data_IF_288723420584
#
_entry.id   IF_288723420584
#
_cell.length_a   1.000
_cell.length_b   1.000
_cell.length_c   1.000
_cell.angle_alpha   90.00
_cell.angle_beta   90.00
_cell.angle_gamma   90.00
#
_symmetry.space_group_name_H-M   'P 1'
#
loop_
_entity.id
_entity.type
_entity.pdbx_description
1 polymer ?
#
# COMPACT_ATOMS: atom_id res chain seq x y z
N UNK A 1 3.76 13.63 8.15
CA UNK A 1 3.82 12.37 7.32
C UNK A 1 4.95 11.03 8.24
N UNK A 2 4.19 9.86 8.67
CA UNK A 2 5.19 8.91 9.78
C UNK A 2 4.70 7.88 8.93
N UNK A 3 4.06 7.40 8.35
CA UNK A 3 4.52 5.94 7.78
C UNK A 3 5.19 5.33 6.69
N UNK A 4 5.13 6.20 5.94
CA UNK A 4 6.54 6.02 4.38
C UNK A 4 7.68 6.34 4.83
N UNK A 5 8.34 7.21 5.52
CA UNK A 5 9.44 7.59 6.14
C UNK A 5 10.39 6.33 7.37
N UNK A 6 8.76 5.90 8.39
CA UNK A 6 9.00 4.73 9.04
C UNK A 6 9.12 3.35 8.28
N UNK A 7 8.46 2.94 6.96
CA UNK A 7 8.94 2.06 6.33
C UNK A 7 10.28 2.27 5.82
N UNK A 8 10.50 3.55 5.12
CA UNK A 8 12.29 2.91 4.48
C UNK A 8 13.33 3.45 5.44
N UNK A 9 12.83 4.06 6.40
CA UNK A 9 14.06 3.84 7.66
C UNK A 9 14.32 2.95 8.65
N UNK A 10 13.08 1.80 8.64
CA UNK A 10 13.25 1.27 9.70
C UNK A 10 12.08 -0.38 9.02
N UNK A 11 11.78 0.05 7.93
CA UNK A 11 11.21 -1.41 6.93
C UNK A 11 11.46 -2.94 7.93
N UNK A 12 12.88 -2.94 8.08
CA UNK A 12 13.15 -4.14 8.77
C UNK A 12 12.46 -4.21 10.02
N UNK A 13 11.92 -3.78 10.56
CA UNK A 13 11.06 -3.80 12.31
C UNK A 13 9.37 -4.30 11.56
N UNK A 14 9.34 -4.21 10.40
CA UNK A 14 8.28 -4.25 9.97
C UNK A 14 7.87 -5.73 9.24
N UNK A 15 6.77 -6.37 9.54
CA UNK A 15 6.51 -7.35 8.83
C UNK A 15 5.72 -7.30 8.01
N UNK A 16 4.73 -6.37 7.41
CA UNK A 16 4.02 -6.11 6.48
C UNK A 16 3.59 -4.75 6.28
N UNK A 17 3.60 -3.83 5.32
CA UNK A 17 2.83 -2.85 5.04
C UNK A 17 1.59 -2.68 3.62
N UNK A 18 0.23 -2.17 4.77
CA UNK A 18 -0.55 -1.74 3.72
C UNK A 18 -1.27 -0.33 3.61
N UNK A 19 -0.39 0.60 2.89
CA UNK A 19 -0.88 1.28 2.00
C UNK A 19 -2.21 1.73 1.57
N UNK A 20 -3.23 2.25 2.09
CA UNK A 20 -4.45 2.31 1.35
C UNK A 20 -4.48 4.00 0.90
N UNK A 21 -4.65 4.27 -0.92
CA UNK A 21 -4.17 5.50 -1.12
C UNK A 21 -3.74 6.59 -0.31
N UNK A 22 -2.20 6.29 0.53
CA UNK A 22 -1.82 7.36 0.89
C UNK A 22 -1.36 8.72 0.33
N UNK A 23 -1.24 10.19 1.49
CA UNK A 23 -0.91 11.07 0.54
C UNK A 23 1.12 10.94 0.61
N UNK A 24 1.35 11.96 0.02
CA UNK A 24 2.98 12.58 0.34
C UNK A 24 3.97 10.94 -0.16
N UNK A 25 3.51 10.39 -0.86
CA UNK A 25 4.10 9.27 -1.53
C UNK A 25 5.20 9.97 -2.81
N UNK A 26 5.21 11.21 -3.37
CA UNK A 26 5.93 11.55 -3.97
C UNK A 26 6.99 12.03 -2.81
N UNK A 27 6.94 12.23 -2.28
CA UNK A 27 8.11 12.58 -0.86
C UNK A 27 9.66 11.80 -0.74
N UNK A 28 9.16 10.93 -1.05
CA UNK A 28 10.32 9.40 -1.22
C UNK A 28 10.52 9.24 -2.31
N UNK A 29 12.40 9.14 -2.40
CA UNK A 29 12.67 8.82 -3.27
C UNK A 29 12.46 7.46 -4.06
N UNK A 30 12.48 7.46 -5.54
CA UNK A 30 13.02 5.77 -6.09
C UNK A 30 13.80 4.56 -5.44
N UNK A 31 15.25 5.13 -4.88
CA UNK A 31 16.45 5.05 -4.30
C UNK A 31 15.83 4.42 -3.12
N UNK A 32 15.18 5.24 -2.12
CA UNK A 32 14.28 4.89 -1.14
C UNK A 32 13.73 3.81 -1.13
N UNK A 33 12.86 4.11 -1.61
CA UNK A 33 11.50 2.55 -2.29
C UNK A 33 12.38 1.49 -2.58
N UNK A 34 13.21 1.61 -3.37
CA UNK A 34 13.86 -0.01 -3.83
C UNK A 34 14.74 -0.67 -2.87
N UNK A 35 15.10 0.54 -2.18
CA UNK A 35 15.93 -0.16 -0.52
C UNK A 35 14.66 -0.72 -0.08
N UNK A 36 13.41 -0.90 0.17
CA UNK A 36 12.42 -1.21 1.25
C UNK A 36 12.62 -2.96 0.97
N UNK A 37 12.51 -3.88 1.78
CA UNK A 37 12.11 -5.30 2.06
C UNK A 37 10.66 -5.82 2.37
N UNK A 38 9.98 -4.79 3.31
CA UNK A 38 8.72 -5.16 3.94
C UNK A 38 7.57 -5.84 2.81
N UNK A 39 7.20 -6.62 2.95
CA UNK A 39 6.28 -7.21 1.97
C UNK A 39 5.16 -5.80 2.23
N UNK A 40 4.78 -5.50 1.13
CA UNK A 40 3.62 -4.65 1.08
C UNK A 40 1.98 -4.76 0.47
N UNK A 41 0.67 -5.06 0.65
CA UNK A 41 -0.11 -5.02 -0.01
C UNK A 41 -0.90 -3.35 -0.43
N UNK A 42 -0.66 -2.61 -1.48
CA UNK A 42 -0.53 -1.33 -2.30
C UNK A 42 -2.55 -1.51 -2.15
N UNK A 43 -3.27 -1.01 -1.67
CA UNK A 43 -4.92 -0.70 -1.80
C UNK A 43 -5.43 0.31 -1.66
N UNK A 44 -6.31 0.54 -2.91
CA UNK A 44 -7.39 1.87 -3.42
C UNK A 44 -8.67 1.35 -4.26
N UNK A 45 -9.12 1.93 -4.29
CA UNK A 45 -10.35 2.29 -5.05
C UNK A 45 -9.73 2.68 -6.60
N UNK A 46 -10.52 1.93 -7.52
CA UNK A 46 -10.65 2.60 -8.56
C UNK A 46 -10.97 4.14 -9.50
N UNK A 47 -12.04 4.10 -8.42
CA UNK A 47 -12.86 5.93 -8.51
C UNK A 47 -12.03 6.51 -7.34
N UNK A 48 -11.15 6.30 -6.98
CA UNK A 48 -10.21 7.24 -6.24
C UNK A 48 -9.10 7.98 -7.15
N UNK A 49 -8.91 9.16 -7.44
CA UNK A 49 -8.57 10.27 -7.96
C UNK A 49 -6.70 10.19 -7.25
N UNK A 50 -7.01 9.72 -6.02
CA UNK A 50 -5.37 9.43 -4.93
C UNK A 50 -4.73 8.19 -5.09
N UNK A 51 -6.06 7.10 -5.51
CA UNK A 51 -5.00 5.66 -5.83
C UNK A 51 -4.04 5.57 -7.17
N UNK A 52 -4.32 5.84 -8.07
CA UNK A 52 -3.52 5.52 -9.21
C UNK A 52 -2.38 6.37 -8.88
N UNK A 53 -2.44 8.08 -8.83
CA UNK A 53 -1.59 8.68 -8.03
C UNK A 53 -0.58 8.27 -6.96
N UNK A 54 -0.85 7.47 -6.16
CA UNK A 54 -0.03 7.49 -5.14
C UNK A 54 0.74 6.07 -5.35
N UNK A 55 0.00 5.36 -6.34
CA UNK A 55 0.23 3.94 -6.93
C UNK A 55 1.66 3.91 -7.44
N UNK A 56 1.67 4.96 -8.34
CA UNK A 56 2.91 5.07 -9.53
C UNK A 56 3.95 5.34 -8.53
N UNK A 57 3.88 5.93 -7.71
CA UNK A 57 5.05 5.82 -6.55
C UNK A 57 5.15 4.36 -5.40
N UNK A 58 4.19 3.82 -5.49
CA UNK A 58 4.83 2.90 -4.07
C UNK A 58 5.18 1.51 -5.34
N UNK A 59 4.63 1.33 -6.63
CA UNK A 59 4.68 0.40 -7.41
C UNK A 59 6.62 0.39 -7.48
N UNK A 60 7.00 1.03 -7.12
CA UNK A 60 8.55 1.19 -6.81
C UNK A 60 9.23 0.07 -5.02
N UNK A 61 8.06 -0.28 -4.57
CA UNK A 61 8.74 -0.97 -3.46
C UNK A 61 8.80 -2.39 -4.47
N UNK A 62 10.04 -3.46 -3.68
CA UNK A 62 10.17 -4.30 -4.55
C UNK A 62 9.09 -5.97 -4.55
N UNK A 63 8.52 -6.13 -3.18
CA UNK A 63 7.57 -6.86 -3.02
C UNK A 63 6.69 -6.53 -2.72
N UNK A 64 5.86 -6.29 -3.56
CA UNK A 64 4.18 -5.55 -3.49
C UNK A 64 3.56 -6.50 -4.23
N UNK A 65 2.20 -6.56 -3.52
CA UNK A 65 0.81 -7.00 -4.18
C UNK A 65 0.20 -5.21 -4.46
N UNK A 66 -1.06 -5.80 -5.17
CA UNK A 66 -1.98 -4.78 -5.19
C UNK A 66 -3.68 -5.49 -5.53
N UNK A 67 -4.08 -4.51 -4.64
CA UNK A 67 -5.37 -4.60 -4.48
C UNK A 67 -6.21 -3.57 -4.76
N UNK A 68 -6.83 -3.45 -6.34
CA UNK A 68 -7.84 -2.65 -6.70
C UNK A 68 -9.26 -2.98 -6.50
N UNK A 69 -10.00 -2.21 -5.66
CA UNK A 69 -11.62 -2.45 -5.25
C UNK A 69 -11.96 -1.60 -6.49
N UNK A 70 -12.66 -2.38 -7.22
CA UNK A 70 -13.39 -1.72 -8.23
C UNK A 70 -14.56 -1.22 -8.14
N UNK A 71 -15.17 0.07 -8.35
CA UNK A 71 -16.49 0.77 -7.68
C UNK A 71 -16.14 1.51 -6.92
N UNK A 72 -14.89 1.60 -6.09
CA UNK A 72 -14.75 1.90 -4.85
C UNK A 72 -14.04 3.11 -4.78
N UNK A 73 -14.19 4.04 -4.00
CA UNK A 73 -14.15 5.39 -3.64
C UNK A 73 -12.42 5.51 -2.74
N UNK A 74 -12.31 6.59 -2.43
CA UNK A 74 -10.86 6.83 -1.17
C UNK A 74 -11.25 5.92 -0.13
N UNK A 75 -12.21 5.85 0.82
CA UNK A 75 -12.18 5.03 1.63
C UNK A 75 -12.36 3.63 0.94
N UNK A 76 -12.04 2.63 0.54
CA UNK A 76 -12.27 2.22 -0.51
C UNK A 76 -12.75 0.66 0.06
N UNK A 77 -12.22 0.70 1.55
CA UNK A 77 -12.64 -0.60 2.70
C UNK A 77 -14.19 -0.12 3.39
N UNK A 78 -14.63 0.96 3.58
CA UNK A 78 -15.93 1.12 3.46
C UNK A 78 -16.75 0.76 2.60
N UNK A 79 -16.48 1.28 1.42
CA UNK A 79 -17.55 0.68 -0.29
C UNK A 79 -17.42 -0.82 0.09
N UNK A 80 -16.47 -1.33 -0.08
CA UNK A 80 -16.33 -2.49 -0.33
C UNK A 80 -15.65 -3.54 0.67
N UNK A 81 -16.23 -3.82 1.95
CA UNK A 81 -15.88 -3.81 3.37
C UNK A 81 -15.64 -5.76 3.22
N UNK A 82 -16.09 -6.61 2.35
CA UNK A 82 -16.08 -7.99 2.57
C UNK A 82 -14.70 -8.23 1.14
N UNK A 83 -14.67 -7.63 0.00
CA UNK A 83 -13.49 -7.70 -0.72
C UNK A 83 -12.57 -7.12 0.28
N UNK A 84 -12.27 -5.98 1.18
CA UNK A 84 -10.98 -5.64 1.83
C UNK A 84 -10.73 -6.30 2.72
N UNK A 85 -11.52 -7.00 3.58
CA UNK A 85 -11.21 -8.18 4.73
C UNK A 85 -10.95 -9.48 3.88
N UNK A 86 -11.25 -9.65 2.88
CA UNK A 86 -10.95 -11.05 2.62
C UNK A 86 -9.43 -10.74 1.83
N UNK A 87 -8.75 -9.59 1.37
CA UNK A 87 -7.86 -9.45 0.51
C UNK A 87 -6.75 -9.38 1.86
N UNK A 88 -6.88 -7.99 2.62
CA UNK A 88 -6.35 -8.13 3.97
C UNK A 88 -5.71 -9.30 4.40
N UNK A 89 -6.76 -9.75 5.02
CA UNK A 89 -6.35 -11.46 5.54
C UNK A 89 -5.67 -12.46 4.86
N UNK A 90 -5.97 -12.49 3.43
CA UNK A 90 -5.06 -13.38 2.55
C UNK A 90 -3.38 -12.78 2.59
N UNK A 91 -3.48 -11.49 2.16
CA UNK A 91 -2.10 -10.93 2.33
C UNK A 91 -1.38 -11.21 4.08
N UNK A 92 -1.92 -11.19 5.04
CA UNK A 92 -1.68 -11.14 6.58
C UNK A 92 -1.06 -12.81 6.76
N UNK A 93 -2.08 -13.79 6.20
CA UNK A 93 -1.78 -15.07 6.00
C UNK A 93 0.00 -15.85 5.25
N UNK A 94 0.17 -14.70 4.55
CA UNK A 94 1.04 -14.96 3.39
C UNK A 94 2.63 -14.36 4.18
N UNK A 95 2.59 -13.75 5.23
CA UNK A 95 3.39 -13.09 6.20
C UNK A 95 3.92 -14.10 7.24
N UNK A 96 4.67 -15.12 6.76
CA UNK A 96 5.41 -16.06 7.13
C UNK A 96 6.87 -15.63 7.96
#
# INVERSE_FOLDING_TARGET
MYSLPFLTARGSQLRGYVPVAPICTDKISAADYARVKTSALIVYGDQDPMGQTSFEHLKQLPNHRVLVMEGAGHPCYLDKPEEWHAGLLGFLQGLA
#
